data_IF_008629312546
#
_entry.id   IF_008629312546
#
_cell.length_a   1.000
_cell.length_b   1.000
_cell.length_c   1.000
_cell.angle_alpha   90.00
_cell.angle_beta   90.00
_cell.angle_gamma   90.00
#
_symmetry.space_group_name_H-M   'P 1'
#
loop_
_entity.id
_entity.type
_entity.pdbx_description
1 polymer ?
#
# COMPACT_ATOMS: atom_id res chain seq x y z
N UNK A 1 12.63 -6.78 -12.80
CA UNK A 1 11.49 -6.13 -13.16
C UNK A 1 10.96 -5.40 -12.24
N UNK A 2 10.76 -5.74 -10.78
CA UNK A 2 10.49 -4.89 -9.60
C UNK A 2 11.30 -3.61 -9.64
N UNK A 3 12.21 -3.32 -9.28
CA UNK A 3 13.26 -2.30 -9.70
C UNK A 3 12.71 -1.10 -10.70
N UNK A 4 12.71 -1.68 -11.91
CA UNK A 4 12.03 -0.38 -12.89
C UNK A 4 10.89 -0.52 -12.83
N UNK A 5 10.09 -1.06 -12.22
CA UNK A 5 8.57 -0.73 -11.89
C UNK A 5 8.69 0.66 -10.60
N UNK A 6 9.26 0.44 -9.54
CA UNK A 6 9.44 1.18 -8.51
C UNK A 6 10.38 2.20 -8.91
N UNK A 7 10.55 3.15 -10.08
CA UNK A 7 11.68 3.49 -10.88
C UNK A 7 13.06 3.78 -10.43
N UNK A 8 13.75 2.52 -9.96
CA UNK A 8 15.07 2.29 -9.67
C UNK A 8 15.78 2.69 -10.55
N UNK A 9 16.94 4.16 -10.83
CA UNK A 9 17.99 3.81 -11.56
C UNK A 9 19.05 2.82 -11.25
N UNK A 10 19.15 1.69 -12.20
CA UNK A 10 20.54 0.54 -11.88
C UNK A 10 21.89 0.04 -13.42
N UNK A 11 22.61 0.07 -13.24
CA UNK A 11 23.31 -0.85 -14.01
C UNK A 11 23.53 -2.37 -13.84
N UNK A 12 23.40 -3.02 -14.98
CA UNK A 12 23.81 -4.76 -14.85
C UNK A 12 25.46 -4.51 -15.56
N UNK A 13 26.10 -5.76 -14.67
CA UNK A 13 27.73 -5.84 -15.72
C UNK A 13 27.85 -7.16 -14.95
N UNK A 14 27.19 -8.20 -16.19
CA UNK A 14 27.69 -9.24 -15.98
C UNK A 14 29.66 -9.66 -16.11
N UNK A 15 30.07 -10.39 -15.04
CA UNK A 15 31.20 -10.42 -14.67
C UNK A 15 31.49 -11.78 -14.88
N UNK A 16 31.42 -12.68 -15.97
CA UNK A 16 31.55 -14.15 -15.93
C UNK A 16 30.08 -14.73 -16.51
N UNK A 17 30.89 -16.02 -16.06
CA UNK A 17 29.32 -17.09 -16.25
C UNK A 17 28.37 -17.00 -14.85
N UNK A 18 29.10 -16.81 -14.13
CA UNK A 18 27.89 -17.02 -12.85
C UNK A 18 28.21 -16.16 -11.65
N UNK A 19 28.58 -14.46 -12.61
CA UNK A 19 28.49 -13.78 -11.23
C UNK A 19 27.62 -12.46 -11.78
N UNK A 20 26.61 -12.06 -11.34
CA UNK A 20 26.01 -10.48 -11.73
C UNK A 20 26.39 -9.77 -10.85
N UNK A 21 26.59 -8.38 -11.48
CA UNK A 21 26.90 -7.23 -10.78
C UNK A 21 25.75 -6.23 -10.99
N UNK A 22 24.92 -5.88 -10.37
CA UNK A 22 23.90 -4.93 -10.18
C UNK A 22 24.17 -3.62 -9.54
N UNK A 23 24.79 -2.13 -9.81
CA UNK A 23 24.74 -1.16 -9.33
C UNK A 23 23.74 -0.25 -9.35
N UNK A 24 23.30 0.04 -8.11
CA UNK A 24 22.03 1.07 -8.32
C UNK A 24 22.56 2.52 -8.34
N UNK A 25 22.19 3.07 -9.05
CA UNK A 25 22.44 4.52 -9.54
C UNK A 25 21.58 6.05 -8.23
N UNK A 26 20.35 5.15 -8.04
CA UNK A 26 19.72 6.12 -7.96
C UNK A 26 18.67 5.45 -6.75
N UNK A 27 19.34 4.99 -5.05
CA UNK A 27 18.49 4.46 -4.10
C UNK A 27 17.07 5.94 -3.86
N UNK A 28 15.94 4.94 -3.60
CA UNK A 28 14.65 5.74 -3.58
C UNK A 28 14.55 5.69 -2.04
N UNK A 29 15.34 5.03 -1.12
CA UNK A 29 15.15 5.30 0.17
C UNK A 29 16.36 6.67 0.82
N UNK A 30 17.37 6.86 0.04
CA UNK A 30 17.86 8.19 0.34
C UNK A 30 17.00 9.48 0.00
N UNK A 31 16.51 9.36 -1.40
CA UNK A 31 15.60 10.33 -1.89
C UNK A 31 14.73 10.15 -1.06
N UNK A 32 13.80 9.48 -0.65
CA UNK A 32 12.83 10.05 0.10
C UNK A 32 13.16 10.50 1.85
N UNK A 33 14.37 10.17 2.12
CA UNK A 33 14.97 10.50 3.43
C UNK A 33 15.76 11.88 3.28
N UNK A 34 16.18 12.25 2.01
CA UNK A 34 16.41 13.37 2.33
C UNK A 34 15.61 14.82 2.09
N UNK A 35 14.47 14.25 1.97
CA UNK A 35 13.20 15.10 2.49
C UNK A 35 12.54 14.87 3.49
N UNK A 36 13.24 14.16 4.63
CA UNK A 36 13.05 14.17 6.08
C UNK A 36 14.17 13.71 6.57
N UNK A 37 14.37 15.22 7.01
CA UNK A 37 15.97 15.21 7.83
C UNK A 37 16.00 14.70 9.14
N UNK A 38 14.49 14.60 10.05
CA UNK A 38 14.86 14.10 10.84
C UNK A 38 14.61 12.27 11.43
N UNK A 39 14.87 11.88 10.43
CA UNK A 39 15.11 10.90 9.67
C UNK A 39 16.06 10.14 9.10
N UNK A 40 17.62 10.94 9.29
CA UNK A 40 18.61 10.53 8.25
C UNK A 40 19.67 9.60 9.69
N UNK A 41 19.10 9.33 11.10
CA UNK A 41 20.15 8.53 11.72
C UNK A 41 19.18 7.14 11.45
N UNK A 42 17.77 6.46 10.54
CA UNK A 42 17.42 5.75 10.18
C UNK A 42 18.28 5.17 8.92
N UNK A 43 19.11 5.95 8.40
CA UNK A 43 19.51 5.61 7.04
C UNK A 43 20.06 3.99 7.49
N UNK A 44 21.13 4.44 8.31
CA UNK A 44 22.33 3.28 8.47
C UNK A 44 21.62 1.79 8.55
N UNK A 45 20.75 1.95 9.62
CA UNK A 45 19.70 0.59 9.93
C UNK A 45 18.99 0.26 8.82
N UNK A 46 18.68 0.92 7.83
CA UNK A 46 17.45 0.97 6.34
C UNK A 46 18.69 0.01 5.21
N UNK A 47 19.87 0.48 5.29
CA UNK A 47 21.04 -0.02 4.73
C UNK A 47 21.30 -1.49 4.71
N UNK A 48 21.71 -1.56 6.55
CA UNK A 48 22.75 -2.68 6.57
C UNK A 48 21.55 -3.64 7.29
N UNK A 49 20.55 -3.16 8.13
CA UNK A 49 20.12 -4.16 8.76
C UNK A 49 18.15 -4.78 7.80
N UNK A 50 17.90 -3.60 7.13
CA UNK A 50 16.78 -4.15 6.73
C UNK A 50 17.07 -5.06 5.09
N UNK A 51 17.85 -3.55 3.97
CA UNK A 51 17.80 -3.93 3.04
C UNK A 51 18.76 -4.94 2.51
N UNK A 52 20.12 -5.33 3.23
CA UNK A 52 21.32 -6.91 3.23
C UNK A 52 20.09 -7.96 3.63
N UNK A 53 19.35 -8.27 4.81
CA UNK A 53 18.83 -9.49 5.17
C UNK A 53 17.65 -9.63 4.22
N UNK A 54 17.01 -8.87 3.77
CA UNK A 54 15.49 -8.68 2.79
C UNK A 54 16.35 -9.13 1.36
N UNK A 55 17.39 -8.52 0.92
CA UNK A 55 17.49 -9.53 -0.33
C UNK A 55 18.73 -10.74 -0.15
N UNK A 56 18.91 -11.37 1.25
CA UNK A 56 19.08 -12.36 1.37
C UNK A 56 18.30 -13.60 1.69
N UNK A 57 17.57 -13.09 1.93
CA UNK A 57 16.08 -13.92 2.20
C UNK A 57 15.54 -14.52 1.23
N UNK A 58 15.15 -13.63 0.13
CA UNK A 58 14.42 -13.82 -0.97
C UNK A 58 14.95 -14.63 -2.07
N UNK A 59 16.64 -14.41 -2.02
CA UNK A 59 17.81 -15.03 -2.83
C UNK A 59 17.45 -16.00 -2.53
N UNK A 60 17.66 -17.04 -1.02
CA UNK A 60 17.57 -17.96 -0.51
C UNK A 60 16.28 -18.77 -0.95
N UNK A 61 15.60 -17.88 -0.44
CA UNK A 61 14.32 -18.47 -0.49
C UNK A 61 13.75 -19.42 -2.53
N UNK A 62 14.51 -18.12 -3.01
CA UNK A 62 14.84 -18.77 -4.85
C UNK A 62 15.16 -19.80 -5.61
N UNK A 63 16.80 -19.43 -4.66
CA UNK A 63 17.71 -20.38 -4.93
C UNK A 63 18.87 -20.48 -4.07
N UNK A 64 18.82 -21.49 -3.04
CA UNK A 64 19.47 -21.98 -1.99
C UNK A 64 21.18 -22.09 -2.49
N UNK A 65 21.55 -21.58 -3.71
CA UNK A 65 22.85 -22.17 -4.26
C UNK A 65 23.43 -20.47 -5.16
N UNK A 66 22.83 -19.79 -4.72
CA UNK A 66 22.82 -18.34 -4.72
C UNK A 66 23.10 -17.31 -3.74
N UNK A 67 24.26 -16.82 -3.79
CA UNK A 67 24.76 -16.26 -2.79
C UNK A 67 24.71 -14.52 -3.07
N UNK A 68 24.14 -13.40 -2.26
CA UNK A 68 24.98 -12.25 -2.58
C UNK A 68 25.21 -11.73 -1.34
N UNK A 69 26.48 -10.54 -2.00
CA UNK A 69 27.11 -9.64 -1.46
C UNK A 69 26.93 -8.62 -1.79
N UNK A 70 27.06 -7.75 -0.61
CA UNK A 70 26.98 -5.84 -0.87
C UNK A 70 27.66 -5.29 -0.42
N UNK A 71 28.26 -4.39 -1.32
CA UNK A 71 29.71 -3.70 -0.73
C UNK A 71 29.58 -2.33 -0.35
N UNK A 72 28.68 -1.63 -1.58
CA UNK A 72 28.67 -0.09 -1.59
C UNK A 72 27.39 0.02 -1.21
N UNK A 73 27.12 1.31 -0.42
CA UNK A 73 25.83 2.03 -0.08
C UNK A 73 25.67 3.39 -0.06
N UNK A 74 25.24 3.91 -1.07
CA UNK A 74 24.51 5.31 -1.10
C UNK A 74 24.06 6.28 0.10
N UNK A 75 23.19 5.47 1.46
CA UNK A 75 22.77 5.38 2.69
C UNK A 75 24.00 5.87 3.09
N UNK A 76 24.92 4.89 2.94
CA UNK A 76 26.83 5.46 3.45
C UNK A 76 27.71 5.88 3.23
N UNK A 77 27.42 7.02 2.36
CA UNK A 77 28.62 7.56 1.39
C UNK A 77 28.45 7.27 0.06
N UNK A 78 28.52 6.22 -0.19
CA UNK A 78 28.76 5.29 -1.50
C UNK A 78 28.28 6.23 -2.67
N UNK A 79 28.76 6.31 -3.79
CA UNK A 79 28.38 6.94 -5.03
C UNK A 79 27.10 5.39 -5.46
N UNK A 80 27.08 4.75 -5.20
CA UNK A 80 25.82 3.72 -6.00
C UNK A 80 25.99 2.66 -4.70
N UNK A 81 24.77 2.02 -4.86
CA UNK A 81 24.44 0.51 -3.75
C UNK A 81 25.09 -0.63 -4.83
N UNK A 82 26.31 -1.13 -3.94
CA UNK A 82 26.40 -2.75 -5.05
C UNK A 82 25.21 -3.82 -4.93
N UNK A 83 24.85 -4.57 -5.82
CA UNK A 83 24.69 -6.25 -5.41
C UNK A 83 25.19 -6.86 -6.36
N UNK A 84 26.09 -7.80 -5.46
CA UNK A 84 26.90 -9.00 -6.47
C UNK A 84 26.10 -10.04 -6.09
N UNK A 85 25.77 -11.03 -6.93
CA UNK A 85 25.03 -12.48 -6.77
C UNK A 85 25.81 -12.92 -7.50
N UNK A 86 25.95 -14.29 -6.77
CA UNK A 86 26.94 -15.05 -7.58
C UNK A 86 26.22 -16.72 -7.25
N UNK A 87 26.16 -17.61 -8.09
CA UNK A 87 25.85 -19.17 -8.06
C UNK A 87 27.26 -20.35 -8.44
N UNK A 88 27.15 -20.80 -7.29
CA UNK A 88 27.64 -22.12 -7.31
C UNK A 88 27.85 -23.58 -8.05
N UNK A 89 26.80 -23.28 -9.33
CA UNK A 89 26.70 -24.55 -10.49
C UNK A 89 27.36 -24.30 -11.66
N UNK A 90 28.26 -25.36 -12.50
CA UNK A 90 28.78 -25.22 -13.53
C UNK A 90 28.38 -25.59 -14.50
N UNK A 91 27.06 -25.92 -14.69
CA UNK A 91 26.55 -25.85 -15.87
C UNK A 91 25.58 -25.29 -16.44
N UNK A 92 25.49 -24.28 -16.88
CA UNK A 92 24.60 -23.11 -17.92
C UNK A 92 25.60 -21.51 -17.86
N UNK A 93 25.89 -21.85 -19.23
CA UNK A 93 26.16 -20.41 -19.72
C UNK A 93 24.29 -19.76 -18.93
N UNK A 94 24.77 -18.10 -19.29
CA UNK A 94 23.76 -17.15 -19.45
C UNK A 94 24.72 -17.11 -21.27
N UNK A 95 23.67 -17.56 -21.82
CA UNK A 95 23.63 -17.38 -23.55
C UNK A 95 23.82 -16.13 -23.81
N UNK A 96 22.74 -15.07 -23.24
CA UNK A 96 22.70 -13.62 -23.72
C UNK A 96 22.34 -12.89 -22.69
N UNK A 97 22.62 -11.45 -23.15
CA UNK A 97 22.96 -10.46 -22.22
C UNK A 97 21.46 -10.14 -21.55
N UNK A 98 21.34 -10.51 -20.32
CA UNK A 98 20.07 -9.36 -19.47
C UNK A 98 19.96 -7.78 -20.02
N UNK A 99 18.70 -8.27 -20.89
CA UNK A 99 18.22 -6.86 -21.67
C UNK A 99 16.96 -6.24 -20.73
N UNK A 100 16.83 -4.78 -20.06
CA UNK A 100 16.21 -4.79 -19.73
C UNK A 100 14.87 -4.06 -20.47
N UNK A 101 14.06 -5.13 -19.06
CA UNK A 101 12.14 -5.22 -19.83
C UNK A 101 12.10 -3.88 -19.90
N UNK A 102 11.19 -3.07 -21.03
CA UNK A 102 10.72 -1.92 -20.96
C UNK A 102 9.42 -2.05 -20.25
N UNK A 103 8.67 -1.30 -19.15
CA UNK A 103 8.04 -1.75 -18.74
C UNK A 103 6.46 -0.85 -19.28
N UNK A 104 5.08 -1.22 -19.15
CA UNK A 104 4.10 -0.64 -20.18
C UNK A 104 3.56 -0.35 -18.67
N UNK A 105 2.23 0.72 -18.69
CA UNK A 105 1.73 1.37 -17.78
C UNK A 105 0.49 0.33 -17.30
N UNK A 106 0.35 -0.59 -18.10
CA UNK A 106 -0.45 -2.10 -17.85
C UNK A 106 0.32 -2.97 -16.96
N UNK A 107 1.50 -2.98 -17.31
CA UNK A 107 2.65 -3.95 -16.52
C UNK A 107 3.03 -3.23 -14.81
N UNK A 108 3.00 -1.59 -14.97
CA UNK A 108 2.41 -1.45 -13.71
C UNK A 108 1.26 -1.32 -12.81
N UNK A 109 0.22 -0.93 -13.36
CA UNK A 109 -0.79 -1.61 -12.63
C UNK A 109 -1.34 -2.83 -12.89
N UNK A 110 -0.78 -3.41 -13.01
CA UNK A 110 -0.92 -4.70 -12.97
C UNK A 110 -0.59 -5.01 -11.70
N UNK A 111 1.47 -4.93 -11.63
CA UNK A 111 1.97 -4.94 -10.22
C UNK A 111 1.10 -3.95 -8.86
N UNK A 112 1.00 -2.95 -9.34
CA UNK A 112 0.92 -2.12 -8.36
C UNK A 112 -0.69 -2.64 -6.94
N UNK A 113 -1.30 -2.45 -8.18
CA UNK A 113 -2.84 -2.64 -7.80
C UNK A 113 -3.52 -4.56 -7.02
N UNK A 114 -2.49 -5.07 -7.69
CA UNK A 114 -2.73 -6.28 -6.63
C UNK A 114 -2.06 -6.20 -5.58
N UNK A 115 -0.85 -5.89 -5.83
CA UNK A 115 0.05 -6.25 -4.79
C UNK A 115 0.05 -5.21 -3.54
N UNK A 116 -0.78 -3.99 -3.81
CA UNK A 116 -1.80 -3.00 -3.07
C UNK A 116 -2.62 -3.58 -1.97
N UNK A 117 -3.36 -4.53 -2.40
CA UNK A 117 -3.93 -5.20 -1.45
C UNK A 117 -3.52 -6.15 -0.63
N UNK A 118 -2.73 -6.66 -1.20
CA UNK A 118 -1.56 -7.75 -0.48
C UNK A 118 -0.88 -7.44 0.54
N UNK A 119 -0.47 -6.04 0.62
CA UNK A 119 0.64 -5.31 1.48
C UNK A 119 -0.12 -5.01 2.42
N UNK A 120 -1.51 -4.17 2.15
CA UNK A 120 -2.59 -3.63 3.34
C UNK A 120 -2.89 -5.49 4.35
N UNK A 121 -3.10 -6.44 3.91
CA UNK A 121 -3.81 -7.33 4.62
C UNK A 121 -2.39 -7.73 5.31
N UNK A 122 -0.90 -8.06 4.78
CA UNK A 122 0.05 -8.71 5.63
C UNK A 122 0.73 -7.54 6.25
N UNK A 123 0.53 -5.87 6.21
CA UNK A 123 0.51 -5.16 6.79
C UNK A 123 -0.08 -5.48 8.80
N UNK A 124 -1.14 -5.63 8.42
CA UNK A 124 -1.91 -5.78 9.51
C UNK A 124 -1.72 -7.19 10.35
N UNK A 125 -1.75 -8.46 9.61
CA UNK A 125 -1.34 -9.66 10.21
C UNK A 125 0.15 -9.80 11.17
N UNK A 126 1.04 -9.14 9.88
CA UNK A 126 2.79 -9.19 10.47
C UNK A 126 2.46 -7.87 11.96
N UNK A 127 1.91 -7.09 11.82
CA UNK A 127 1.67 -6.10 12.90
C UNK A 127 0.73 -6.30 14.15
N UNK A 128 0.05 -7.38 14.04
CA UNK A 128 -0.55 -8.05 14.88
C UNK A 128 -0.11 -9.43 15.19
N UNK A 129 0.55 -9.08 14.75
CA UNK A 129 2.02 -11.09 14.93
C UNK A 129 2.91 -10.57 16.29
N UNK A 130 3.40 -9.06 16.28
CA UNK A 130 4.66 -8.50 16.40
C UNK A 130 4.04 -8.05 17.89
N UNK A 131 2.63 -7.49 17.85
CA UNK A 131 2.21 -6.91 18.72
C UNK A 131 0.92 -7.26 19.53
N UNK A 132 -0.44 -6.84 19.19
CA UNK A 132 -1.42 -7.40 19.71
C UNK A 132 -2.46 -6.74 19.01
N UNK A 133 -4.01 -7.45 18.65
CA UNK A 133 -4.71 -6.85 17.73
C UNK A 133 -4.88 -5.56 18.58
N UNK A 134 -5.18 -5.09 19.60
CA UNK A 134 -5.73 -4.19 19.65
C UNK A 134 -4.83 -2.44 19.84
N UNK A 135 -3.89 -3.04 19.55
CA UNK A 135 -2.49 -2.48 18.79
C UNK A 135 -2.76 -2.33 17.11
N UNK A 136 -2.50 -3.39 16.81
CA UNK A 136 -2.53 -3.15 15.41
C UNK A 136 -3.75 -2.53 14.58
N UNK A 137 -4.92 -2.55 15.19
CA UNK A 137 -6.19 -1.96 15.10
C UNK A 137 -6.16 -0.36 14.94
N UNK A 138 -5.12 -0.15 16.55
CA UNK A 138 -5.25 1.48 16.75
C UNK A 138 -4.40 2.06 15.53
N UNK A 139 -3.13 1.39 15.37
CA UNK A 139 -2.03 1.48 14.12
C UNK A 139 -2.91 1.59 12.68
N UNK A 140 -3.61 0.81 12.45
CA UNK A 140 -4.27 0.44 11.15
C UNK A 140 -5.15 1.65 11.11
N UNK A 141 -5.90 1.83 11.91
CA UNK A 141 -7.23 3.01 12.01
C UNK A 141 -5.78 4.69 11.48
N UNK A 142 -4.62 5.00 12.53
CA UNK A 142 -4.25 5.96 12.25
C UNK A 142 -3.50 5.96 10.83
N UNK A 143 -2.94 4.65 10.22
CA UNK A 143 -2.85 5.00 8.84
C UNK A 143 -3.55 4.91 7.80
N UNK A 144 -4.75 4.44 7.93
CA UNK A 144 -6.07 4.50 6.90
C UNK A 144 -6.36 6.10 7.05
N UNK A 145 -6.08 6.92 8.36
CA UNK A 145 -6.84 8.23 8.46
C UNK A 145 -6.32 9.07 7.21
N UNK A 146 -4.84 9.12 7.84
CA UNK A 146 -3.64 10.28 6.63
C UNK A 146 -4.03 9.39 5.24
N UNK A 147 -3.94 8.00 4.61
CA UNK A 147 -3.96 7.44 3.60
C UNK A 147 -5.50 8.14 3.12
N UNK A 148 -6.57 8.21 3.31
CA UNK A 148 -8.29 8.54 3.00
C UNK A 148 -7.66 10.42 3.00
N UNK A 149 -6.82 10.85 3.92
CA UNK A 149 -6.86 12.44 3.67
C UNK A 149 -6.20 12.61 2.54
N UNK A 150 -5.04 11.72 2.36
CA UNK A 150 -4.07 11.97 1.08
C UNK A 150 -5.23 11.96 0.06
N UNK A 151 -5.40 10.88 -0.57
CA UNK A 151 -6.82 10.19 -1.28
C UNK A 151 -7.88 11.34 -1.83
N UNK A 152 -8.30 11.69 -1.15
CA UNK A 152 -9.26 12.28 -0.92
C UNK A 152 -9.00 13.99 -1.30
N UNK A 153 -7.42 14.29 -1.27
CA UNK A 153 -6.91 16.01 -1.78
C UNK A 153 -6.54 15.36 -3.21
N UNK A 154 -5.84 14.13 -3.50
CA UNK A 154 -5.21 13.56 -4.68
C UNK A 154 -6.89 13.19 -6.08
N UNK A 155 -7.69 12.83 -5.52
CA UNK A 155 -8.86 12.31 -6.15
C UNK A 155 -9.95 13.48 -6.53
N UNK A 156 -9.91 14.32 -5.48
CA UNK A 156 -10.78 15.39 -5.77
C UNK A 156 -10.21 16.56 -6.82
N UNK A 157 -8.72 16.51 -6.82
CA UNK A 157 -7.93 17.28 -8.09
C UNK A 157 -7.91 16.08 -9.32
N UNK A 158 -8.29 15.31 -9.17
CA UNK A 158 -8.18 14.75 -10.45
C UNK A 158 -9.49 14.40 -11.37
N UNK A 159 -10.62 14.09 -10.55
CA UNK A 159 -11.96 13.91 -10.94
C UNK A 159 -12.52 15.68 -11.09
N UNK A 160 -11.89 16.99 -11.08
CA UNK A 160 -12.20 18.31 -10.84
C UNK A 160 -13.45 19.00 -10.20
N UNK A 161 -13.69 18.01 -8.96
CA UNK A 161 -14.33 18.56 -7.85
C UNK A 161 -13.96 19.96 -7.36
N UNK A 162 -14.66 21.32 -7.10
CA UNK A 162 -14.22 22.40 -7.14
C UNK A 162 -15.22 22.62 -5.23
N UNK A 163 -16.59 22.45 -5.31
CA UNK A 163 -17.34 22.43 -4.16
C UNK A 163 -16.96 21.81 -3.22
N UNK A 164 -17.49 22.05 -1.86
CA UNK A 164 -17.12 21.22 -0.70
C UNK A 164 -19.17 20.67 -0.33
N UNK A 165 -19.93 20.62 -1.10
CA UNK A 165 -20.79 20.23 -0.63
C UNK A 165 -20.97 18.72 -0.33
N UNK A 166 -22.19 18.11 -0.15
CA UNK A 166 -22.31 16.75 0.06
C UNK A 166 -22.85 16.04 -1.53
N UNK A 167 -23.16 16.84 -2.38
CA UNK A 167 -23.45 16.29 -3.80
C UNK A 167 -21.90 15.56 -4.21
N UNK A 168 -20.92 16.85 -4.04
CA UNK A 168 -19.72 16.41 -4.19
C UNK A 168 -18.42 15.63 -3.45
N UNK A 169 -18.99 15.42 -2.04
CA UNK A 169 -18.39 14.52 -1.06
C UNK A 169 -19.22 13.05 -1.95
N UNK A 170 -20.15 12.93 -1.89
CA UNK A 170 -20.79 11.67 -3.00
C UNK A 170 -20.32 10.96 -3.95
N UNK A 171 -19.89 12.08 -5.32
CA UNK A 171 -19.16 11.86 -6.21
C UNK A 171 -17.65 10.93 -5.82
N UNK A 172 -17.48 12.45 -4.82
CA UNK A 172 -15.71 11.50 -4.90
C UNK A 172 -15.97 10.20 -3.99
N UNK A 173 -16.51 10.11 -3.30
CA UNK A 173 -16.83 8.36 -2.62
C UNK A 173 -17.08 7.76 -3.57
N UNK A 174 -17.93 8.01 -4.59
CA UNK A 174 -18.48 7.30 -5.26
C UNK A 174 -17.30 6.34 -6.92
N UNK A 175 -16.35 7.30 -6.75
CA UNK A 175 -15.35 7.30 -7.18
C UNK A 175 -14.47 6.40 -6.40
N UNK A 176 -13.86 6.92 -5.60
CA UNK A 176 -12.81 6.19 -4.34
C UNK A 176 -13.19 4.34 -4.11
N UNK A 177 -14.88 4.02 -4.09
CA UNK A 177 -15.34 2.95 -3.50
C UNK A 177 -15.68 2.35 -4.69
N UNK A 178 -15.84 2.88 -6.26
CA UNK A 178 -15.79 1.85 -7.45
C UNK A 178 -14.06 1.51 -7.51
N UNK A 179 -13.20 2.34 -7.11
CA UNK A 179 -11.93 1.83 -7.53
C UNK A 179 -11.34 0.89 -6.14
N UNK A 180 -11.89 0.86 -4.88
CA UNK A 180 -11.85 0.12 -3.64
C UNK A 180 -12.33 -1.20 -4.15
N UNK A 181 -13.32 -1.55 -4.97
CA UNK A 181 -14.11 -2.49 -5.43
C UNK A 181 -15.55 -2.81 -4.53
N UNK A 182 -15.71 -1.47 -3.98
CA UNK A 182 -16.93 -1.50 -2.98
C UNK A 182 -18.56 -1.63 -3.79
N UNK A 183 -19.57 -2.73 -4.17
CA UNK A 183 -20.84 -2.04 -4.31
C UNK A 183 -21.91 -1.68 -3.54
N UNK A 184 -22.36 -0.65 -4.11
CA UNK A 184 -23.20 0.54 -3.52
C UNK A 184 -24.66 1.24 -4.04
N UNK A 185 -25.31 1.65 -2.96
CA UNK A 185 -26.83 2.45 -3.98
C UNK A 185 -26.52 3.62 -3.29
N UNK A 186 -27.19 4.78 -4.08
CA UNK A 186 -27.55 6.52 -3.02
C UNK A 186 -28.76 5.94 -3.22
N UNK A 187 -29.62 5.74 -1.81
CA UNK A 187 -31.20 6.13 -1.57
C UNK A 187 -31.80 7.18 -1.55
N UNK A 188 -30.77 7.88 -1.08
CA UNK A 188 -31.10 9.50 -0.50
C UNK A 188 -30.35 10.55 -1.54
N UNK A 189 -30.10 11.31 -1.82
CA UNK A 189 -29.56 12.46 -1.95
C UNK A 189 -30.30 13.91 -2.49
N UNK A 190 -30.20 14.86 -1.14
CA UNK A 190 -31.47 15.62 -1.18
C UNK A 190 -31.43 16.69 -0.62
N UNK A 191 -30.73 18.28 -0.83
CA UNK A 191 -30.37 19.21 0.41
C UNK A 191 -29.40 18.77 0.45
N UNK A 192 -29.36 18.89 2.35
CA UNK A 192 -28.47 18.59 3.26
C UNK A 192 -27.88 17.40 3.88
N UNK A 193 -28.67 16.60 2.90
CA UNK A 193 -28.75 14.59 3.44
C UNK A 193 -28.23 13.54 2.31
N UNK A 194 -27.27 13.03 2.64
CA UNK A 194 -27.41 12.21 1.57
C UNK A 194 -27.32 10.49 2.49
N UNK A 195 -28.07 9.57 1.54
CA UNK A 195 -27.89 8.35 2.30
C UNK A 195 -27.75 7.15 0.95
N UNK A 196 -26.19 6.13 1.41
CA UNK A 196 -26.15 5.34 0.45
C UNK A 196 -25.94 3.87 1.49
N UNK A 197 -26.41 3.22 0.31
CA UNK A 197 -26.28 1.03 1.18
C UNK A 197 -25.17 0.90 0.35
N UNK A 198 -24.40 0.13 1.20
CA UNK A 198 -23.41 -0.81 0.88
C UNK A 198 -23.87 -1.73 0.47
N UNK A 199 -24.02 -2.55 -0.08
CA UNK A 199 -24.35 -3.96 -0.87
C UNK A 199 -23.43 -5.04 -1.50
N UNK A 200 -21.94 -4.52 -1.10
CA UNK A 200 -20.99 -5.51 -1.11
C UNK A 200 -19.75 -4.44 -0.63
N UNK A 201 -19.45 -5.32 0.41
CA UNK A 201 -17.80 -5.01 1.16
C UNK A 201 -16.36 -5.47 1.04
N UNK A 202 -15.77 -5.13 0.35
CA UNK A 202 -14.49 -5.85 0.00
C UNK A 202 -13.56 -6.22 1.69
N UNK A 203 -13.75 -5.56 2.73
CA UNK A 203 -13.38 -6.18 3.80
C UNK A 203 -14.07 -7.26 4.46
N UNK A 204 -15.67 -7.17 4.18
CA UNK A 204 -16.42 -8.28 4.67
C UNK A 204 -15.97 -9.57 3.82
N UNK A 205 -15.94 -9.20 2.25
CA UNK A 205 -15.67 -10.58 1.47
C UNK A 205 -14.32 -11.43 1.47
N UNK A 206 -13.43 -10.66 2.02
CA UNK A 206 -11.90 -10.66 2.57
C UNK A 206 -12.02 -11.62 4.05
N UNK A 207 -12.53 -11.03 5.37
CA UNK A 207 -13.23 -11.81 6.22
C UNK A 207 -13.84 -13.10 6.01
N UNK A 208 -14.70 -13.55 4.99
CA UNK A 208 -15.63 -14.44 5.15
C UNK A 208 -14.73 -15.28 4.36
N UNK A 209 -13.54 -14.86 3.61
CA UNK A 209 -12.23 -16.16 3.13
C UNK A 209 -11.68 -16.79 4.02
N UNK A 210 -11.69 -15.95 5.07
CA UNK A 210 -10.77 -15.58 6.27
C UNK A 210 -11.52 -16.45 7.86
N UNK A 211 -11.90 -17.33 7.69
CA UNK A 211 -12.90 -18.29 9.13
C UNK A 211 -12.30 -17.76 10.39
N UNK A 212 -10.88 -17.75 10.72
CA UNK A 212 -10.13 -17.68 12.06
C UNK A 212 -10.34 -16.30 12.26
N UNK A 213 -10.75 -15.52 11.20
CA UNK A 213 -10.11 -13.99 12.00
C UNK A 213 -11.89 -13.04 12.18
N UNK A 214 -12.72 -14.00 12.25
CA UNK A 214 -14.24 -13.60 12.27
C UNK A 214 -14.67 -12.75 13.52
N UNK A 215 -13.55 -13.18 14.45
CA UNK A 215 -13.87 -12.61 15.98
C UNK A 215 -13.66 -11.00 16.20
N UNK A 216 -12.75 -10.69 14.66
CA UNK A 216 -12.21 -9.31 14.25
C UNK A 216 -13.33 -8.43 13.57
N UNK A 217 -14.63 -8.98 13.24
CA UNK A 217 -15.48 -8.88 11.96
C UNK A 217 -16.38 -7.26 13.38
N UNK A 218 -16.49 -7.36 14.46
CA UNK A 218 -17.26 -6.47 14.79
C UNK A 218 -16.39 -5.19 15.53
N UNK A 219 -14.85 -5.41 15.13
CA UNK A 219 -14.29 -3.98 15.43
C UNK A 219 -14.04 -3.38 14.64
N UNK A 220 -13.94 -4.40 13.37
CA UNK A 220 -13.69 -3.77 11.69
C UNK A 220 -15.15 -2.89 11.98
N UNK A 221 -16.27 -3.50 11.66
CA UNK A 221 -17.56 -2.36 11.42
C UNK A 221 -17.98 -1.34 12.45
N UNK A 222 -17.36 -1.64 13.51
CA UNK A 222 -18.03 -0.84 14.56
C UNK A 222 -17.34 0.40 14.81
N UNK A 223 -15.62 0.26 14.66
CA UNK A 223 -14.61 0.81 15.61
C UNK A 223 -13.66 1.33 14.98
N UNK A 224 -13.66 0.81 13.13
CA UNK A 224 -12.44 1.49 12.52
C UNK A 224 -13.52 2.05 11.01
N UNK A 225 -14.76 1.32 10.49
CA UNK A 225 -15.00 1.46 9.34
C UNK A 225 -15.59 3.49 9.41
N UNK A 226 -15.92 4.04 10.32
CA UNK A 226 -16.21 5.84 10.65
C UNK A 226 -15.01 6.38 11.31
N UNK A 227 -14.18 5.75 12.07
CA UNK A 227 -12.90 6.84 12.45
C UNK A 227 -12.17 7.11 10.94
N UNK A 228 -11.63 5.64 10.11
CA UNK A 228 -10.74 6.19 8.81
C UNK A 228 -11.35 6.84 7.68
N UNK A 229 -12.48 7.20 7.86
CA UNK A 229 -13.08 8.27 7.18
C UNK A 229 -13.67 9.99 7.52
N UNK A 230 -13.64 9.58 9.14
CA UNK A 230 -14.01 11.26 9.88
C UNK A 230 -12.83 12.22 9.49
N UNK A 231 -11.65 11.91 9.35
CA UNK A 231 -10.53 12.86 9.15
C UNK A 231 -10.77 13.60 8.00
N UNK A 232 -10.59 12.90 6.87
CA UNK A 232 -10.89 12.80 5.66
C UNK A 232 -12.49 13.92 5.37
N UNK A 233 -13.30 13.31 5.88
CA UNK A 233 -14.26 14.51 5.76
C UNK A 233 -14.75 15.70 6.40
N UNK A 234 -13.90 15.51 7.27
CA UNK A 234 -13.69 16.89 8.29
C UNK A 234 -13.23 18.13 7.40
N UNK A 235 -11.97 17.33 6.49
CA UNK A 235 -10.75 18.14 6.22
C UNK A 235 -11.55 18.98 5.02
N UNK A 236 -12.59 17.75 4.33
CA UNK A 236 -13.05 18.73 3.11
C UNK A 236 -14.69 19.00 3.42
N UNK A 237 -14.90 19.27 4.09
CA UNK A 237 -15.87 20.21 5.12
C UNK A 237 -16.76 19.71 6.32
N UNK A 238 -16.19 20.78 7.03
CA UNK A 238 -16.00 20.79 8.46
C UNK A 238 -17.86 20.25 9.10
N UNK A 239 -18.55 20.98 8.56
CA UNK A 239 -20.20 20.60 8.50
C UNK A 239 -20.41 19.36 8.30
N UNK A 240 -19.66 18.25 7.57
CA UNK A 240 -20.60 16.92 6.67
C UNK A 240 -20.11 16.52 8.19
N UNK A 241 -21.81 15.71 8.60
CA UNK A 241 -21.23 14.88 9.73
C UNK A 241 -21.68 13.51 8.82
N UNK A 242 -20.85 11.90 9.60
CA UNK A 242 -21.17 10.64 9.06
C UNK A 242 -21.36 9.91 10.09
N UNK A 243 -22.73 9.37 10.05
CA UNK A 243 -23.49 8.49 10.73
C UNK A 243 -23.51 6.88 10.33
N UNK A 244 -23.53 5.27 10.74
CA UNK A 244 -24.12 4.62 10.43
C UNK A 244 -24.16 3.66 11.77
N UNK A 245 -25.72 2.98 10.93
CA UNK A 245 -26.54 2.35 12.31
C UNK A 245 -26.55 0.63 11.85
N UNK A 246 -26.40 0.41 10.59
CA UNK A 246 -26.17 -1.20 9.45
C UNK A 246 -25.10 -1.35 9.35
N UNK A 247 -24.70 -2.98 9.72
CA UNK A 247 -23.37 -3.39 9.63
C UNK A 247 -23.28 -4.83 8.64
N UNK A 248 -23.00 -4.70 6.99
CA UNK A 248 -23.28 -5.98 6.36
C UNK A 248 -21.95 -7.44 7.58
N UNK A 249 -21.38 -6.85 8.22
CA UNK A 249 -20.58 -7.86 8.85
C UNK A 249 -21.12 -8.34 9.97
N UNK A 250 -22.07 -7.66 10.35
CA UNK A 250 -23.02 -8.36 11.91
C UNK A 250 -24.28 -8.80 11.55
N UNK A 251 -24.63 -9.50 10.06
CA UNK A 251 -26.15 -9.44 9.52
C UNK A 251 -26.94 -8.84 9.21
N UNK A 252 -26.91 -7.25 9.41
CA UNK A 252 -27.47 -6.42 8.20
C UNK A 252 -27.58 -6.69 6.82
N UNK A 253 -28.61 -6.41 6.06
CA UNK A 253 -28.44 -6.64 4.36
C UNK A 253 -27.35 -5.56 3.86
N UNK A 254 -27.28 -4.42 4.68
CA UNK A 254 -26.25 -3.42 4.11
C UNK A 254 -25.30 -2.83 5.24
N UNK A 255 -24.55 -1.72 4.80
CA UNK A 255 -24.06 -0.80 5.66
C UNK A 255 -24.71 0.16 5.04
N UNK A 256 -25.30 1.34 6.13
CA UNK A 256 -25.90 2.48 5.72
C UNK A 256 -25.23 3.76 5.84
N UNK A 257 -24.77 4.54 5.11
CA UNK A 257 -23.54 5.47 5.36
C UNK A 257 -24.27 6.78 5.07
N UNK A 258 -24.71 7.42 6.69
CA UNK A 258 -25.37 8.69 6.63
C UNK A 258 -24.45 10.01 6.28
N UNK A 259 -24.30 10.66 5.75
CA UNK A 259 -24.22 11.91 5.74
C UNK A 259 -24.95 13.06 5.55
N UNK A 260 -24.98 14.30 6.64
CA UNK A 260 -25.72 15.40 6.97
C UNK A 260 -25.07 16.66 6.71
N UNK A 261 -25.52 17.74 6.70
CA UNK A 261 -25.11 19.00 6.66
C UNK A 261 -25.62 19.38 7.87
N UNK A 262 -24.53 19.69 8.91
CA UNK A 262 -25.11 20.52 10.17
C UNK A 262 -24.44 21.99 10.66
#
# INVERSE_FOLDING_TARGET
FRWSVEGWEYKITNKGVNEVFIEIITCPYQAAMSRNPERHDKIKPICLDMCIPFYETITTDFNTNITLRRDKFQGLGDKTCSFHFSIEDEEKSLKEPFNRRKISIEDKLFYFEKNFFTLDGLWIIETENELDWDTALKVDIIVWQRLYQIIFRRVKKYIKIKENSIKELIELLSFIWSCEGYEYKIVKQEGDEAILHMTMCPYKAAMDRNPERHDKIEAICKDMCIPFYEPAIHDFNPRIKLERNKFLGLGDDVCDYHFKLE
#
